data_IF_483653727269
#
_entry.id   IF_483653727269
#
_cell.length_a   1.000
_cell.length_b   1.000
_cell.length_c   1.000
_cell.angle_alpha   90.00
_cell.angle_beta   90.00
_cell.angle_gamma   90.00
#
_symmetry.space_group_name_H-M   'P 1'
#
loop_
_entity.id
_entity.type
_entity.pdbx_description
1 polymer ?
#
# COMPACT_ATOMS: atom_id res chain seq x y z
N UNK A 1 -18.72 10.81 -22.34
CA UNK A 1 -18.22 10.63 -21.52
C UNK A 1 -19.59 11.71 -20.16
N UNK A 2 -19.61 11.10 -19.67
CA UNK A 2 -21.26 12.05 -18.80
C UNK A 2 -20.24 12.92 -18.27
N UNK A 3 -20.22 14.38 -17.98
CA UNK A 3 -19.52 15.31 -17.07
C UNK A 3 -19.91 15.13 -15.84
N UNK A 4 -18.05 14.74 -14.79
CA UNK A 4 -17.81 14.66 -14.21
C UNK A 4 -18.99 15.45 -12.75
N UNK A 5 -19.54 14.81 -12.75
CA UNK A 5 -20.53 15.00 -11.27
C UNK A 5 -19.98 16.77 -10.75
N UNK A 6 -20.49 17.58 -10.33
CA UNK A 6 -20.11 18.77 -9.53
C UNK A 6 -19.63 18.32 -8.62
N UNK A 7 -18.32 18.66 -7.69
CA UNK A 7 -18.18 18.17 -6.47
C UNK A 7 -18.68 19.36 -5.41
N UNK A 8 -19.77 18.60 -4.43
CA UNK A 8 -20.66 18.99 -3.73
C UNK A 8 -19.86 19.95 -3.27
N UNK A 9 -20.48 21.13 -3.35
CA UNK A 9 -20.56 22.30 -1.76
C UNK A 9 -20.39 21.93 -0.33
N UNK A 10 -21.50 21.28 0.21
CA UNK A 10 -21.65 20.45 1.66
C UNK A 10 -21.33 18.98 1.50
N UNK A 11 -21.19 18.51 2.75
CA UNK A 11 -20.64 17.21 3.04
C UNK A 11 -22.16 17.01 3.89
N UNK A 12 -22.75 15.76 3.34
CA UNK A 12 -24.23 15.59 4.00
C UNK A 12 -24.08 14.17 4.16
N UNK A 13 -25.23 13.29 5.12
CA UNK A 13 -25.01 12.10 5.68
C UNK A 13 -25.31 11.02 4.70
N UNK A 14 -25.25 11.44 3.49
CA UNK A 14 -25.83 10.15 2.58
C UNK A 14 -24.51 10.62 1.55
N UNK A 15 -24.23 11.40 1.25
CA UNK A 15 -22.62 11.96 -0.07
C UNK A 15 -22.08 10.89 0.21
N UNK A 16 -21.56 11.17 1.77
CA UNK A 16 -20.31 10.65 2.29
C UNK A 16 -20.00 9.28 2.26
N UNK A 17 -21.46 8.18 2.30
CA UNK A 17 -21.42 7.13 1.97
C UNK A 17 -21.50 6.62 0.59
N UNK A 18 -21.81 7.54 -0.51
CA UNK A 18 -21.91 6.92 -1.69
C UNK A 18 -20.78 7.47 -2.97
N UNK A 19 -20.46 8.87 -2.12
CA UNK A 19 -19.68 9.91 -3.30
C UNK A 19 -17.88 9.85 -3.60
N UNK A 20 -17.25 8.74 -3.90
CA UNK A 20 -16.05 8.87 -4.10
C UNK A 20 -15.11 10.40 -4.03
N UNK A 21 -15.93 11.20 -4.45
CA UNK A 21 -15.53 12.55 -4.91
C UNK A 21 -15.10 13.46 -3.08
N UNK A 22 -15.97 12.51 -2.10
CA UNK A 22 -15.07 13.12 -0.85
C UNK A 22 -14.49 12.06 0.13
N UNK A 23 -13.29 12.37 -0.28
CA UNK A 23 -12.22 11.50 0.52
C UNK A 23 -12.00 11.89 1.75
N UNK A 24 -11.73 10.15 2.40
CA UNK A 24 -11.37 10.79 3.98
C UNK A 24 -9.67 10.69 3.87
N UNK A 25 -8.96 11.79 4.00
CA UNK A 25 -7.76 12.16 3.80
C UNK A 25 -6.96 11.86 5.27
N UNK A 26 -7.82 12.15 6.78
CA UNK A 26 -6.95 11.70 7.68
C UNK A 26 -8.27 11.94 8.83
N UNK A 27 -7.94 10.97 10.14
CA UNK A 27 -8.32 11.44 11.24
C UNK A 27 -7.36 11.96 12.26
N UNK A 28 -7.88 12.87 12.31
CA UNK A 28 -7.09 14.44 13.36
C UNK A 28 -8.21 14.97 14.86
N UNK A 29 -7.81 15.05 15.72
CA UNK A 29 -8.28 15.53 16.54
C UNK A 29 -9.87 15.21 16.81
N UNK A 30 -10.36 14.16 16.81
CA UNK A 30 -11.86 13.21 16.92
C UNK A 30 -12.41 13.69 15.97
N UNK A 31 -12.17 14.49 14.67
CA UNK A 31 -12.84 14.81 13.15
C UNK A 31 -12.11 14.09 12.23
N UNK A 32 -12.87 12.98 11.20
CA UNK A 32 -12.69 12.75 10.09
C UNK A 32 -12.06 13.95 8.82
N UNK A 33 -11.25 14.72 8.61
CA UNK A 33 -10.64 15.42 7.15
C UNK A 33 -10.72 14.56 5.93
N UNK A 34 -12.14 15.56 5.70
CA UNK A 34 -12.24 15.25 3.56
C UNK A 34 -11.79 16.17 2.84
N UNK A 35 -11.41 15.37 1.84
CA UNK A 35 -11.09 16.74 1.20
C UNK A 35 -12.11 16.34 -0.49
N UNK A 36 -11.88 17.46 -1.52
CA UNK A 36 -12.69 17.06 -2.70
C UNK A 36 -12.08 16.22 -3.66
N UNK A 37 -12.20 15.24 -4.61
CA UNK A 37 -11.83 14.58 -5.37
C UNK A 37 -12.47 14.28 -6.40
N UNK A 38 -11.58 14.06 -7.75
CA UNK A 38 -12.40 13.64 -9.13
C UNK A 38 -11.33 12.62 -9.44
N UNK A 39 -12.28 11.91 -10.46
CA UNK A 39 -11.25 10.74 -11.20
C UNK A 39 -10.14 11.30 -11.56
N UNK A 40 -9.98 12.50 -12.50
CA UNK A 40 -8.73 13.02 -12.64
C UNK A 40 -7.84 13.48 -11.18
N UNK A 41 -8.10 14.02 -10.10
CA UNK A 41 -7.81 14.01 -9.19
C UNK A 41 -6.83 12.79 -8.30
N UNK A 42 -7.86 11.87 -8.03
CA UNK A 42 -7.18 10.38 -7.93
C UNK A 42 -5.88 10.72 -9.42
N UNK A 43 -6.26 10.08 -10.37
CA UNK A 43 -5.16 9.92 -10.56
C UNK A 43 -3.65 10.92 -11.06
N UNK A 44 -3.84 11.98 -10.86
CA UNK A 44 -2.66 12.96 -10.54
C UNK A 44 -1.83 13.24 -9.04
N UNK A 45 -2.37 12.14 -8.38
CA UNK A 45 -2.22 12.26 -6.91
C UNK A 45 -1.32 11.18 -6.61
N UNK A 46 -0.12 10.97 -6.90
CA UNK A 46 1.03 9.80 -6.25
C UNK A 46 0.83 9.54 -5.38
N UNK A 47 0.22 9.86 -4.31
CA UNK A 47 -0.36 9.36 -3.08
C UNK A 47 -1.35 10.34 -2.46
N UNK A 48 -2.67 9.48 -1.50
CA UNK A 48 -3.88 10.39 -0.87
C UNK A 48 -3.09 9.98 0.00
N UNK A 49 -2.26 11.06 0.78
CA UNK A 49 -1.83 11.72 2.17
C UNK A 49 -1.49 12.76 2.01
N UNK A 50 -1.08 13.44 3.35
CA UNK A 50 -0.99 15.20 3.38
C UNK A 50 0.55 15.53 2.90
N UNK A 51 0.13 16.34 1.81
CA UNK A 51 1.24 16.92 0.76
C UNK A 51 1.09 16.56 -0.17
N UNK A 52 0.83 15.52 -0.39
CA UNK A 52 0.95 14.78 -2.01
C UNK A 52 -0.08 14.31 -2.65
N UNK A 53 -1.17 14.55 -1.83
CA UNK A 53 -2.98 14.48 -2.71
C UNK A 53 -2.88 16.05 -3.69
N UNK A 54 -3.80 15.52 -4.42
CA UNK A 54 -3.96 16.88 -5.54
C UNK A 54 -5.10 16.93 -5.44
N UNK A 55 -5.76 18.01 -4.68
CA UNK A 55 -7.47 17.53 -4.46
C UNK A 55 -8.23 18.60 -5.66
N UNK A 56 -9.43 19.02 -5.90
CA UNK A 56 -10.29 19.18 -6.91
C UNK A 56 -10.74 20.48 -6.41
N UNK A 57 -10.22 20.80 -5.15
CA UNK A 57 -10.58 21.97 -4.82
C UNK A 57 -9.67 22.27 -3.14
N UNK A 58 -9.61 23.75 -3.20
CA UNK A 58 -8.61 23.94 -1.91
C UNK A 58 -9.38 23.64 -0.40
N UNK A 59 -10.91 23.85 -0.72
CA UNK A 59 -11.79 23.90 0.47
C UNK A 59 -12.04 22.29 0.76
N UNK A 60 -12.29 21.70 2.15
CA UNK A 60 -12.28 20.70 2.82
C UNK A 60 -13.53 20.78 3.88
N UNK A 61 -13.53 19.44 3.94
CA UNK A 61 -14.90 19.24 5.51
C UNK A 61 -14.05 18.34 6.60
N UNK A 62 -14.73 19.30 7.82
CA UNK A 62 -13.99 18.32 8.54
C UNK A 62 -15.56 17.55 9.86
N UNK A 63 -15.55 16.29 9.91
CA UNK A 63 -16.42 16.06 10.15
C UNK A 63 -16.11 15.23 11.88
N UNK A 64 -17.09 15.29 12.78
CA UNK A 64 -16.61 14.36 13.69
C UNK A 64 -16.88 13.14 13.64
N UNK A 65 -16.01 12.78 14.42
CA UNK A 65 -15.83 11.04 13.82
C UNK A 65 -16.89 10.18 14.76
N UNK A 66 -17.53 10.62 15.52
CA UNK A 66 -18.44 10.06 16.44
C UNK A 66 -19.85 10.22 15.99
N UNK A 67 -20.17 11.10 15.13
CA UNK A 67 -20.85 11.53 13.87
C UNK A 67 -21.31 10.66 12.64
N UNK A 68 -19.94 10.26 12.03
CA UNK A 68 -20.10 9.41 10.85
C UNK A 68 -20.13 8.10 11.58
N UNK A 69 -19.32 7.96 12.56
CA UNK A 69 -19.28 6.56 13.01
C UNK A 69 -20.97 5.88 13.46
N UNK A 70 -21.63 7.00 13.95
CA UNK A 70 -22.92 7.11 14.21
C UNK A 70 -24.10 6.59 13.19
N UNK A 71 -23.39 7.57 12.61
CA UNK A 71 -24.48 7.38 10.76
C UNK A 71 -24.20 6.46 9.68
N UNK A 72 -22.78 5.77 10.32
CA UNK A 72 -22.47 4.45 9.52
C UNK A 72 -22.92 3.18 10.15
N UNK A 73 -23.51 3.17 11.42
CA UNK A 73 -24.09 2.10 12.02
C UNK A 73 -25.73 2.14 11.46
N UNK A 74 -25.83 3.41 11.74
CA UNK A 74 -27.89 3.75 11.45
C UNK A 74 -27.83 2.98 9.87
N UNK A 75 -26.69 3.30 9.19
CA UNK A 75 -27.29 2.92 7.77
C UNK A 75 -27.01 1.37 7.57
N UNK A 76 -26.69 0.59 8.55
CA UNK A 76 -25.99 -0.75 8.41
C UNK A 76 -25.81 -1.38 7.11
N UNK A 77 -24.70 -0.45 6.48
CA UNK A 77 -23.74 -0.67 5.21
C UNK A 77 -23.08 -1.75 4.99
N UNK A 78 -23.18 -2.86 4.13
CA UNK A 78 -22.22 -3.64 3.87
C UNK A 78 -20.55 -3.38 3.75
N UNK A 79 -19.97 -4.46 3.60
CA UNK A 79 -18.33 -4.15 3.52
C UNK A 79 -17.94 -4.03 1.88
N UNK A 80 -17.56 -3.36 1.20
CA UNK A 80 -17.42 -3.45 0.09
C UNK A 80 -16.07 -4.79 -0.33
N UNK A 81 -15.99 -5.32 -1.15
CA UNK A 81 -14.96 -5.90 -1.87
C UNK A 81 -13.92 -4.35 -2.26
N UNK A 82 -12.64 -5.33 -1.59
CA UNK A 82 -12.11 -4.52 -2.14
C UNK A 82 -10.23 -5.29 -2.81
N UNK A 83 -9.97 -4.82 -3.56
CA UNK A 83 -8.69 -5.38 -4.51
C UNK A 83 -7.44 -4.69 -3.20
N UNK A 84 -6.81 -5.30 -2.93
CA UNK A 84 -5.37 -4.92 -2.11
C UNK A 84 -3.86 -4.61 -2.37
N UNK A 85 -3.02 -3.79 -2.69
CA UNK A 85 -1.51 -3.92 -3.24
C UNK A 85 -1.04 -3.69 -2.02
N UNK A 86 -0.64 -5.04 -1.38
CA UNK A 86 0.15 -5.08 -0.35
C UNK A 86 1.73 -4.70 -0.50
N UNK A 87 2.44 -4.26 -0.27
CA UNK A 87 3.93 -4.37 -1.17
C UNK A 87 4.81 -4.21 0.44
N UNK A 88 6.22 -4.52 0.20
CA UNK A 88 7.24 -4.42 1.24
C UNK A 88 7.91 -2.54 1.20
N UNK A 89 7.17 -1.92 0.61
CA UNK A 89 7.78 -0.54 0.14
C UNK A 89 9.49 -0.52 -1.14
N UNK A 90 9.21 0.08 -2.05
CA UNK A 90 10.87 -0.17 -2.73
C UNK A 90 10.89 -0.54 -3.80
N UNK A 91 9.82 -1.53 -4.30
CA UNK A 91 9.53 -2.66 -5.12
C UNK A 91 8.54 -2.21 -6.29
N UNK A 92 8.40 -1.26 -6.88
CA UNK A 92 7.43 -0.50 -8.00
C UNK A 92 5.99 -0.72 -7.48
N UNK A 93 5.61 -0.71 -6.80
CA UNK A 93 4.32 -0.57 -6.04
C UNK A 93 3.98 0.43 -6.53
N UNK A 94 4.47 1.89 -6.66
CA UNK A 94 3.78 3.08 -7.61
C UNK A 94 3.70 2.81 -8.95
N UNK A 95 4.52 1.97 -9.33
CA UNK A 95 4.38 2.09 -10.93
C UNK A 95 3.61 1.26 -11.00
N UNK A 96 3.16 -0.23 -10.52
CA UNK A 96 2.27 -0.80 -11.00
C UNK A 96 0.84 -0.31 -10.25
N UNK A 97 0.59 0.33 -9.37
CA UNK A 97 -0.80 1.13 -9.22
C UNK A 97 -0.91 2.35 -10.02
N UNK A 98 -0.12 2.80 -11.10
CA UNK A 98 -0.08 3.87 -12.21
C UNK A 98 -0.66 3.14 -13.15
N UNK A 99 0.05 2.03 -13.65
CA UNK A 99 -0.44 1.19 -14.80
C UNK A 99 -1.64 0.50 -14.81
N UNK A 100 -2.10 0.36 -13.63
CA UNK A 100 -3.83 -0.59 -13.04
C UNK A 100 -4.60 0.61 -13.05
N UNK A 101 -4.15 1.97 -12.97
CA UNK A 101 -5.16 2.74 -13.24
C UNK A 101 -5.87 3.29 -13.89
N UNK A 102 -6.94 2.26 -14.45
CA UNK A 102 -7.26 2.61 -16.25
C UNK A 102 -8.70 3.35 -16.17
N UNK A 103 -9.09 4.23 -16.19
CA UNK A 103 -10.06 5.17 -16.60
C UNK A 103 -11.23 4.52 -17.30
N UNK A 104 -11.84 4.47 -16.32
CA UNK A 104 -13.50 4.03 -16.43
C UNK A 104 -13.17 2.49 -16.05
N UNK A 105 -12.44 1.56 -15.43
CA UNK A 105 -12.46 0.30 -15.16
C UNK A 105 -12.07 -0.27 -13.69
N UNK A 106 -10.81 0.68 -13.28
CA UNK A 106 -10.80 1.06 -11.95
C UNK A 106 -10.52 2.21 -11.10
N UNK A 107 -10.56 2.61 -10.46
CA UNK A 107 -10.02 3.49 -9.14
C UNK A 107 -8.92 3.06 -8.38
N UNK A 108 -7.72 3.44 -8.28
CA UNK A 108 -6.76 3.18 -7.88
C UNK A 108 -6.24 4.08 -6.55
N UNK A 109 -7.06 3.97 -5.48
CA UNK A 109 -5.99 4.84 -4.09
C UNK A 109 -4.79 4.50 -3.63
N UNK A 110 -3.82 5.38 -3.64
CA UNK A 110 -2.85 4.95 -3.11
C UNK A 110 -2.20 5.52 -1.91
N UNK A 111 -2.12 4.65 -1.32
CA UNK A 111 -1.58 4.68 0.04
C UNK A 111 -2.17 5.41 1.27
N UNK A 112 -3.44 5.07 1.29
CA UNK A 112 -4.40 6.03 2.35
C UNK A 112 -4.02 6.27 3.42
N UNK A 113 -3.74 7.31 4.06
CA UNK A 113 -3.30 7.79 5.08
C UNK A 113 -4.38 7.01 6.48
N UNK A 114 -6.10 7.27 6.31
CA UNK A 114 -6.47 6.76 7.26
C UNK A 114 -6.17 5.50 8.02
N UNK A 115 -6.04 4.30 6.43
CA UNK A 115 -5.62 3.18 6.84
C UNK A 115 -4.27 3.33 7.03
N UNK A 116 -3.14 3.86 6.88
CA UNK A 116 -1.89 3.96 7.94
C UNK A 116 -1.73 4.26 9.42
N UNK A 117 -2.42 5.46 9.42
CA UNK A 117 -2.98 6.04 10.85
C UNK A 117 -3.75 4.73 12.07
N UNK A 118 -4.46 3.89 11.43
CA UNK A 118 -5.13 2.63 12.15
C UNK A 118 -4.59 1.49 12.23
N UNK A 119 -3.43 1.45 10.94
CA UNK A 119 -2.48 0.37 11.20
C UNK A 119 -1.06 0.35 12.18
N UNK A 120 -0.63 2.08 12.33
CA UNK A 120 0.23 2.25 12.89
C UNK A 120 -0.56 2.03 14.34
N UNK A 121 -1.85 3.16 14.84
CA UNK A 121 -2.08 2.52 15.91
C UNK A 121 -2.16 0.97 16.32
N UNK A 122 -2.52 0.29 15.68
CA UNK A 122 -2.94 -1.38 16.03
C UNK A 122 -1.34 -1.89 16.22
N UNK A 123 -0.35 -1.74 15.21
CA UNK A 123 1.29 -1.64 15.95
C UNK A 123 1.77 -1.45 17.27
N UNK A 124 1.01 -0.43 18.06
CA UNK A 124 1.66 -0.24 19.56
C UNK A 124 1.76 -1.30 19.94
N UNK A 125 3.00 -1.03 20.84
CA UNK A 125 3.29 -2.96 22.04
C UNK A 125 1.73 -3.13 22.75
N UNK A 126 0.86 -2.32 22.94
CA UNK A 126 -0.13 -2.35 23.88
C UNK A 126 -1.44 -2.84 22.90
N UNK A 127 -1.20 -2.84 21.37
CA UNK A 127 -2.19 -2.76 20.44
C UNK A 127 -2.99 -1.10 20.71
N UNK A 128 -4.11 -0.91 19.49
CA UNK A 128 -4.77 0.42 19.99
C UNK A 128 -5.40 0.43 21.08
N UNK A 129 -5.61 1.56 21.62
CA UNK A 129 -5.95 2.33 22.76
C UNK A 129 -7.50 1.53 23.40
N UNK A 130 -7.85 1.56 22.16
CA UNK A 130 -9.80 1.43 22.35
C UNK A 130 -10.18 0.43 21.00
N UNK A 131 -9.62 -0.64 21.46
CA UNK A 131 -10.28 -1.84 20.21
C UNK A 131 -11.16 -2.21 19.60
N UNK A 132 -12.16 -1.35 20.21
CA UNK A 132 -13.84 -1.35 19.79
C UNK A 132 -13.63 -0.37 18.60
N UNK A 133 -13.31 1.32 19.56
CA UNK A 133 -13.30 2.08 18.07
C UNK A 133 -12.75 2.07 16.72
N UNK A 134 -11.24 1.46 17.08
CA UNK A 134 -10.22 1.22 15.95
C UNK A 134 -10.94 0.18 15.35
N UNK A 135 -11.74 -0.76 15.74
CA UNK A 135 -12.52 -1.79 14.77
C UNK A 135 -13.64 -1.26 14.00
N UNK A 136 -14.15 -0.07 14.55
CA UNK A 136 -15.35 0.52 13.87
C UNK A 136 -15.04 1.72 13.07
N UNK A 137 -14.08 2.34 13.28
CA UNK A 137 -12.91 3.20 12.18
C UNK A 137 -12.66 1.94 11.24
N UNK A 138 -11.97 1.17 11.29
CA UNK A 138 -11.38 0.22 10.37
C UNK A 138 -12.92 -0.15 9.57
N UNK A 139 -13.89 -0.80 9.66
CA UNK A 139 -14.87 -0.80 8.57
C UNK A 139 -15.81 0.41 8.36
N UNK A 140 -15.56 1.31 8.84
CA UNK A 140 -15.69 2.58 8.07
C UNK A 140 -14.98 3.44 7.07
N UNK A 141 -13.74 2.84 7.34
CA UNK A 141 -12.69 3.41 6.23
C UNK A 141 -12.48 2.61 5.12
N UNK A 142 -12.40 1.47 5.25
CA UNK A 142 -12.87 0.20 4.21
C UNK A 142 -14.35 0.56 3.50
N UNK A 143 -15.37 0.95 4.03
CA UNK A 143 -16.57 1.31 3.50
C UNK A 143 -16.26 2.81 2.84
N UNK A 144 -15.80 3.46 3.45
CA UNK A 144 -15.36 4.78 2.72
C UNK A 144 -14.60 4.57 1.15
N UNK A 145 -13.64 4.16 1.43
CA UNK A 145 -12.96 3.35 0.45
C UNK A 145 -13.40 2.90 -1.35
N UNK A 146 -14.28 1.86 -0.76
CA UNK A 146 -14.77 1.25 -1.22
C UNK A 146 -15.88 1.55 -2.41
N UNK A 147 -16.53 3.08 -1.85
CA UNK A 147 -17.21 3.70 -2.98
C UNK A 147 -16.39 3.68 -4.57
N UNK A 148 -17.15 3.99 -5.66
CA UNK A 148 -17.16 3.90 -6.93
C UNK A 148 -17.83 4.71 -7.92
N UNK A 149 -17.56 4.86 -9.00
CA UNK A 149 -18.10 6.09 -10.25
C UNK A 149 -18.97 5.13 -10.82
N UNK A 150 -18.50 3.91 -11.03
CA UNK A 150 -19.40 3.06 -11.67
C UNK A 150 -19.70 1.73 -11.10
N UNK A 151 -20.60 0.60 -10.79
CA UNK A 151 -21.30 -0.28 -10.06
C UNK A 151 -19.94 -1.53 -10.23
N UNK A 152 -19.68 -1.18 -11.60
CA UNK A 152 -18.70 -2.81 -12.29
C UNK A 152 -16.85 -2.12 -11.96
N UNK A 153 -16.57 -0.79 -11.65
CA UNK A 153 -15.44 -0.46 -11.45
C UNK A 153 -14.58 -0.86 -10.38
N UNK A 154 -13.45 -1.59 -10.18
CA UNK A 154 -13.09 -2.56 -9.48
C UNK A 154 -12.13 -1.42 -8.52
N UNK A 155 -12.37 -1.35 -7.33
CA UNK A 155 -11.58 -0.09 -6.57
C UNK A 155 -10.19 -1.09 -6.09
N UNK A 156 -9.17 -0.71 -6.41
CA UNK A 156 -7.78 -0.63 -6.01
C UNK A 156 -7.28 -0.07 -4.85
N UNK A 157 -7.11 -0.52 -3.42
CA UNK A 157 -6.41 0.38 -2.38
C UNK A 157 -5.02 -0.74 -2.70
N UNK A 158 -3.67 0.36 -2.81
CA UNK A 158 -2.36 0.13 -2.63
C UNK A 158 -2.25 0.64 -1.48
N UNK A 159 -1.81 -0.41 -0.84
CA UNK A 159 -1.32 -0.12 1.09
C UNK A 159 -0.33 0.72 1.14
N UNK A 160 -0.04 0.87 2.33
CA UNK A 160 0.85 1.78 3.04
C UNK A 160 1.74 0.32 3.82
N UNK A 161 3.29 0.45 4.18
CA UNK A 161 4.21 -0.23 4.66
C UNK A 161 3.58 -0.79 6.14
N UNK A 162 3.14 0.18 7.20
CA UNK A 162 2.17 -0.26 8.30
C UNK A 162 1.00 -1.16 8.20
N UNK A 163 0.29 -0.83 6.93
CA UNK A 163 -0.97 -1.76 6.82
C UNK A 163 -0.55 -3.28 6.62
N UNK A 164 0.60 -3.41 6.05
CA UNK A 164 1.15 -4.85 5.47
C UNK A 164 0.66 -6.06 7.46
N UNK A 165 0.82 -4.75 8.18
CA UNK A 165 0.29 -5.66 9.89
C UNK A 165 -0.69 -6.16 10.27
N UNK A 166 -1.87 -5.11 9.22
CA UNK A 166 -3.42 -5.13 9.27
C UNK A 166 -3.82 -5.80 8.62
N UNK A 167 -3.11 -6.91 7.65
CA UNK A 167 -3.71 -7.69 6.54
C UNK A 167 -5.04 -8.71 6.80
N UNK A 168 -4.44 -9.43 8.01
CA UNK A 168 -5.28 -10.30 8.52
C UNK A 168 -7.00 -9.87 8.68
N UNK A 169 -7.19 -8.10 9.22
CA UNK A 169 -8.37 -7.68 9.75
C UNK A 169 -8.76 -7.49 8.46
N UNK A 170 -8.22 -6.45 7.98
CA UNK A 170 -8.85 -5.87 5.97
C UNK A 170 -9.26 -7.36 5.58
N UNK A 171 -8.19 -8.33 5.51
CA UNK A 171 -8.91 -9.57 4.15
C UNK A 171 -10.31 -9.79 5.04
N UNK A 172 -10.15 -10.01 6.26
CA UNK A 172 -11.53 -10.70 6.94
C UNK A 172 -13.32 -9.80 6.88
N UNK A 173 -12.76 -8.91 6.36
CA UNK A 173 -14.14 -8.03 6.56
C UNK A 173 -14.92 -8.18 5.44
N UNK A 174 -14.16 -8.93 4.27
CA UNK A 174 -15.23 -9.13 2.97
C UNK A 174 -14.44 -10.55 2.57
N UNK A 175 -15.54 -11.45 2.56
CA UNK A 175 -15.21 -12.88 1.91
C UNK A 175 -14.18 -12.83 0.32
N UNK A 176 -14.73 -11.64 -0.47
CA UNK A 176 -14.29 -11.73 -2.11
C UNK A 176 -13.23 -10.42 -1.82
N UNK A 177 -12.98 -9.72 -0.72
CA UNK A 177 -11.59 -9.01 -1.14
C UNK A 177 -10.33 -9.89 -2.06
N UNK A 178 -9.69 -9.28 -2.06
CA UNK A 178 -8.71 -10.01 -2.99
C UNK A 178 -7.37 -9.46 -2.63
N UNK A 179 -6.10 -10.12 -3.11
CA UNK A 179 -4.63 -8.97 -2.95
C UNK A 179 -3.82 -9.94 -3.28
N UNK A 180 -3.07 -8.89 -3.99
CA UNK A 180 -1.16 -9.22 -4.57
C UNK A 180 -0.55 -8.31 -3.41
N UNK A 181 0.79 -9.63 -2.77
CA UNK A 181 1.99 -9.27 -2.09
C UNK A 181 2.81 -9.15 -2.89
N UNK A 182 3.43 -7.93 -3.13
CA UNK A 182 4.39 -7.47 -3.79
C UNK A 182 5.70 -7.08 -3.48
N UNK A 183 6.60 -7.93 -3.46
CA UNK A 183 7.86 -8.51 -2.76
C UNK A 183 9.28 -8.09 -3.08
N UNK A 184 10.86 -8.29 -2.73
CA UNK A 184 11.88 -8.63 -3.67
C UNK A 184 12.69 -9.54 -2.51
N UNK A 185 13.92 -9.99 -3.20
CA UNK A 185 14.98 -9.85 -2.31
C UNK A 185 15.72 -9.22 -1.32
N UNK A 186 16.15 -9.49 0.01
CA UNK A 186 16.70 -8.76 0.68
C UNK A 186 17.55 -7.83 0.11
N UNK A 187 18.80 -8.12 -1.08
CA UNK A 187 19.77 -7.16 -1.50
C UNK A 187 18.82 -6.16 -2.27
N UNK A 188 18.02 -6.60 -3.22
CA UNK A 188 17.48 -5.55 -3.94
C UNK A 188 16.56 -4.59 -2.75
N UNK A 189 15.94 -4.99 -1.72
CA UNK A 189 15.31 -4.39 -0.91
C UNK A 189 16.34 -3.15 0.08
N UNK A 190 17.52 -3.74 0.39
CA UNK A 190 18.60 -2.81 0.83
C UNK A 190 19.46 -1.99 -0.13
N UNK A 191 19.34 -2.16 -1.26
CA UNK A 191 19.74 -1.16 -2.33
C UNK A 191 18.77 0.09 -2.77
N UNK A 192 17.51 -0.55 -2.49
CA UNK A 192 16.52 0.34 -2.24
C UNK A 192 16.21 1.27 -1.31
N UNK A 193 16.47 1.08 -0.54
CA UNK A 193 16.09 1.57 1.49
C UNK A 193 17.32 2.40 1.34
N UNK A 194 18.35 1.75 1.09
CA UNK A 194 19.78 2.31 1.91
C UNK A 194 20.73 3.56 0.81
N UNK A 195 19.42 3.69 -0.30
CA UNK A 195 20.12 4.72 -1.55
C UNK A 195 20.25 6.36 -0.99
N UNK A 196 19.55 6.38 -0.25
CA UNK A 196 19.61 8.29 0.29
C UNK A 196 19.17 8.48 1.73
N UNK A 197 20.02 9.59 2.50
CA UNK A 197 19.74 9.37 3.72
C UNK A 197 18.46 9.93 3.92
N UNK A 198 17.19 10.24 3.05
CA UNK A 198 16.08 10.20 3.10
C UNK A 198 15.25 8.93 3.41
N UNK A 199 15.69 8.10 2.48
CA UNK A 199 15.24 6.25 2.34
C UNK A 199 16.30 5.79 3.91
N UNK A 200 16.89 6.52 4.59
CA UNK A 200 16.88 5.39 5.61
C UNK A 200 16.94 6.08 6.86
N UNK A 201 16.51 7.24 6.83
CA UNK A 201 15.63 7.76 7.97
C UNK A 201 14.49 7.22 8.01
N UNK A 202 13.40 7.54 6.73
CA UNK A 202 12.04 6.81 6.94
C UNK A 202 12.45 5.57 6.91
N UNK A 203 13.39 4.22 6.81
CA UNK A 203 13.09 2.97 7.28
C UNK A 203 13.67 2.83 9.07
N UNK A 204 14.17 3.72 9.89
CA UNK A 204 14.64 3.79 10.63
C UNK A 204 13.38 4.43 11.63
N UNK A 205 12.45 5.50 11.37
CA UNK A 205 11.28 5.83 11.40
C UNK A 205 9.91 4.49 11.63
N UNK A 206 9.97 3.69 10.36
CA UNK A 206 8.71 3.26 9.92
C UNK A 206 8.88 1.82 10.88
N UNK A 207 10.66 0.92 11.06
CA UNK A 207 11.13 0.09 12.13
C UNK A 207 10.48 0.51 13.41
N UNK A 208 10.74 1.82 13.78
CA UNK A 208 10.45 2.08 15.55
C UNK A 208 9.01 2.07 15.80
N UNK A 209 8.35 2.99 14.78
CA UNK A 209 6.69 2.96 14.60
C UNK A 209 5.91 1.36 14.88
N UNK A 210 6.96 0.60 14.06
CA UNK A 210 6.32 -0.92 14.18
C UNK A 210 6.94 -1.76 15.37
N UNK A 211 7.05 -1.31 16.71
CA UNK A 211 8.13 -2.30 17.09
C UNK A 211 7.18 -3.04 17.99
N UNK A 212 5.88 -2.53 18.28
CA UNK A 212 5.03 -3.79 18.84
C UNK A 212 4.70 -4.63 18.12
N UNK A 213 4.52 -4.52 16.52
CA UNK A 213 4.07 -5.54 15.67
C UNK A 213 5.69 -6.18 14.79
N UNK A 214 6.48 -5.91 15.00
CA UNK A 214 7.91 -6.42 14.80
C UNK A 214 8.00 -7.44 15.78
N UNK A 215 7.80 -6.98 17.14
CA UNK A 215 8.44 -7.99 18.33
C UNK A 215 7.26 -9.08 18.33
N UNK A 216 5.63 -8.46 17.63
CA UNK A 216 5.11 -10.10 17.39
C UNK A 216 5.26 -10.86 16.54
N UNK A 217 6.00 -10.73 15.65
CA UNK A 217 6.50 -11.55 14.49
C UNK A 217 7.81 -12.92 15.20
N UNK A 218 7.26 -14.11 14.99
CA UNK A 218 8.27 -15.01 15.62
C UNK A 218 9.90 -14.80 15.29
N UNK A 219 10.32 -15.04 16.32
CA UNK A 219 12.16 -14.94 15.97
C UNK A 219 12.17 -13.41 15.31
N UNK A 220 11.59 -12.44 16.27
CA UNK A 220 11.58 -11.59 16.27
C UNK A 220 11.27 -10.05 17.56
N UNK A 221 10.93 -11.24 18.79
CA UNK A 221 9.99 -10.69 20.54
C UNK A 221 11.24 -9.92 21.02
N UNK A 222 12.40 -10.04 21.05
CA UNK A 222 13.33 -9.75 21.63
C UNK A 222 14.22 -8.77 21.05
N UNK A 223 13.63 -8.12 19.66
CA UNK A 223 14.57 -7.21 19.31
C UNK A 223 14.23 -5.75 19.35
N UNK A 224 15.53 -4.70 19.66
CA UNK A 224 15.00 -3.60 20.06
C UNK A 224 15.35 -2.51 18.59
N UNK A 225 14.16 -2.02 18.32
CA UNK A 225 14.22 -1.56 16.89
C UNK A 225 14.75 -0.18 16.88
N UNK A 226 14.93 0.77 18.47
CA UNK A 226 15.54 1.93 18.51
C UNK A 226 16.93 1.76 18.51
N UNK A 227 17.53 0.55 18.58
CA UNK A 227 19.06 0.36 18.61
C UNK A 227 19.75 -0.11 17.04
N UNK A 228 19.02 -0.23 16.68
CA UNK A 228 19.27 -1.07 14.66
C UNK A 228 19.89 0.20 14.37
N UNK A 229 20.90 -0.07 13.74
CA UNK A 229 21.70 0.84 12.78
C UNK A 229 20.45 0.78 11.50
N UNK A 230 20.38 1.85 9.67
CA UNK A 230 19.68 1.63 9.41
C UNK A 230 19.47 0.19 8.48
N UNK A 231 21.28 -0.28 8.28
CA UNK A 231 20.86 -1.95 7.07
C UNK A 231 20.05 -2.25 7.99
N UNK A 232 20.31 -2.75 9.65
CA UNK A 232 19.97 -3.48 10.58
C UNK A 232 18.41 -3.34 10.47
N UNK A 233 18.08 -2.25 10.63
CA UNK A 233 16.67 -1.48 10.74
C UNK A 233 15.96 -2.16 9.18
N UNK A 234 16.10 -1.94 8.19
CA UNK A 234 15.65 -2.50 6.94
C UNK A 234 15.39 -3.57 6.83
N UNK A 235 16.93 -4.78 7.41
CA UNK A 235 16.58 -6.09 7.43
C UNK A 235 15.55 -6.28 7.71
N UNK A 236 15.67 -6.07 9.42
CA UNK A 236 14.63 -6.36 10.48
C UNK A 236 12.98 -5.83 9.51
N UNK A 237 13.14 -5.05 9.47
CA UNK A 237 11.25 -4.71 8.37
C UNK A 237 10.99 -5.34 7.41
N UNK A 238 12.07 -5.64 6.84
CA UNK A 238 11.94 -6.96 5.54
C UNK A 238 11.61 -8.20 6.00
N UNK A 239 12.45 -8.86 6.75
CA UNK A 239 11.82 -9.59 7.94
C UNK A 239 10.34 -9.90 8.06
N UNK A 240 10.63 -9.21 8.74
CA UNK A 240 8.83 -8.53 9.83
C UNK A 240 8.15 -8.63 8.60
N UNK A 241 7.97 -7.98 7.40
CA UNK A 241 6.97 -8.13 6.32
C UNK A 241 6.96 -9.15 5.59
N UNK A 242 7.83 -10.21 5.34
CA UNK A 242 8.03 -11.85 4.55
C UNK A 242 7.20 -12.52 5.92
N UNK A 243 7.55 -12.22 6.83
CA UNK A 243 7.09 -13.43 7.51
C UNK A 243 5.29 -13.00 7.60
N UNK A 244 4.94 -11.64 7.80
CA UNK A 244 3.55 -11.94 7.91
C UNK A 244 2.95 -12.10 6.23
N UNK A 245 3.08 -11.57 4.99
CA UNK A 245 3.04 -12.39 3.79
C UNK A 245 2.69 -13.78 3.98
N UNK A 246 4.21 -14.58 4.06
CA UNK A 246 3.54 -15.87 4.23
C UNK A 246 2.44 -16.06 5.27
N UNK A 247 2.42 -15.89 6.00
CA UNK A 247 1.46 -16.63 6.51
C UNK A 247 -0.05 -16.25 6.38
N UNK A 248 -0.09 -14.76 5.66
CA UNK A 248 -1.42 -14.37 5.26
C UNK A 248 -1.53 -15.24 4.13
N UNK A 249 -0.73 -16.18 3.04
CA UNK A 249 -0.83 -16.69 1.80
C UNK A 249 -0.86 -18.03 2.28
N UNK A 250 -0.55 -18.24 3.58
CA UNK A 250 -0.91 -19.62 4.30
C UNK A 250 -2.28 -19.83 4.36
N UNK A 251 -3.14 -18.60 5.36
CA UNK A 251 -4.37 -18.85 5.68
C UNK A 251 -5.10 -18.09 4.72
N UNK A 252 -5.00 -17.34 3.56
CA UNK A 252 -6.07 -17.02 2.48
C UNK A 252 -5.40 -17.28 0.94
N UNK A 253 -6.43 -18.39 0.44
CA UNK A 253 -6.57 -18.18 -0.80
C UNK A 253 -6.53 -17.20 -1.68
N UNK A 254 -7.36 -16.04 -1.60
CA UNK A 254 -7.59 -15.07 -2.15
C UNK A 254 -6.33 -13.90 -2.32
N UNK A 255 -5.04 -14.66 -1.58
CA UNK A 255 -3.74 -13.63 -2.16
C UNK A 255 -3.27 -14.22 -3.02
N UNK A 256 -2.18 -13.23 -3.93
CA UNK A 256 -1.20 -14.03 -4.43
C UNK A 256 0.11 -12.96 -4.39
N UNK A 257 1.65 -13.95 -4.07
CA UNK A 257 2.36 -13.10 -4.06
C UNK A 257 3.06 -12.52 -5.57
N UNK A 258 3.54 -11.79 -5.85
CA UNK A 258 4.84 -11.25 -6.52
C UNK A 258 5.73 -10.62 -6.55
N UNK A 259 6.87 -11.28 -7.00
CA UNK A 259 8.19 -10.96 -7.03
C UNK A 259 8.46 -9.29 -8.10
N UNK A 260 8.70 -8.26 -7.47
CA UNK A 260 8.45 -6.92 -8.55
C UNK A 260 9.27 -7.51 -9.64
N UNK A 261 10.75 -8.39 -9.60
CA UNK A 261 11.51 -8.54 -10.72
C UNK A 261 10.48 -8.37 -12.32
N UNK A 262 9.49 -9.65 -11.76
CA UNK A 262 8.33 -10.02 -12.94
C UNK A 262 7.71 -8.28 -13.31
N UNK A 263 7.65 -7.28 -12.49
CA UNK A 263 7.09 -5.57 -13.17
C UNK A 263 7.75 -5.32 -14.33
N UNK A 264 9.07 -5.72 -13.63
CA UNK A 264 10.40 -5.03 -15.05
C UNK A 264 10.40 -5.65 -16.20
N UNK A 265 10.50 -7.29 -15.92
CA UNK A 265 10.94 -8.19 -16.70
C UNK A 265 9.83 -8.40 -17.98
N UNK A 266 8.59 -8.56 -16.98
CA UNK A 266 7.25 -8.76 -17.94
C UNK A 266 5.98 -8.33 -17.44
N UNK A 267 6.10 -6.54 -17.93
CA UNK A 267 5.08 -5.66 -17.04
C UNK A 267 3.83 -6.49 -18.13
N UNK A 268 3.83 -6.30 -18.90
CA UNK A 268 2.11 -6.68 -19.72
C UNK A 268 1.33 -7.76 -18.87
N UNK A 269 2.25 -9.19 -18.97
CA UNK A 269 1.70 -10.10 -17.89
C UNK A 269 1.10 -9.81 -16.80
N UNK A 270 2.37 -9.04 -15.82
CA UNK A 270 1.79 -8.86 -14.93
C UNK A 270 0.80 -7.63 -14.34
N UNK A 271 0.40 -6.89 -15.44
CA UNK A 271 -0.66 -5.69 -15.87
C UNK A 271 -1.72 -6.70 -15.86
N UNK A 272 -1.91 -7.96 -16.92
CA UNK A 272 -2.61 -8.61 -17.19
C UNK A 272 -3.31 -9.43 -15.54
N UNK A 273 -2.58 -10.24 -15.74
CA UNK A 273 -2.67 -11.05 -14.16
C UNK A 273 -3.55 -9.90 -12.81
N UNK A 274 -2.85 -9.42 -12.84
CA UNK A 274 -3.07 -8.06 -11.61
C UNK A 274 -4.43 -7.56 -12.06
N UNK A 275 -4.74 -7.42 -12.72
CA UNK A 275 -6.26 -6.98 -13.21
C UNK A 275 -7.47 -8.24 -13.16
N UNK A 276 -7.26 -9.18 -13.72
CA UNK A 276 -8.05 -10.38 -13.72
C UNK A 276 -7.97 -10.48 -11.97
N UNK A 277 -7.36 -10.97 -11.41
CA UNK A 277 -7.15 -11.03 -9.82
C UNK A 277 -8.09 -10.00 -9.20
N UNK A 278 -8.35 -8.73 -9.55
CA UNK A 278 -8.66 -7.71 -8.85
C UNK A 278 -10.34 -7.63 -9.61
N UNK A 279 -10.47 -8.36 -10.86
CA UNK A 279 -12.01 -8.68 -11.56
C UNK A 279 -12.25 -7.75 -12.52
N UNK A 280 -11.06 -7.10 -12.77
CA UNK A 280 -10.88 -6.42 -14.25
C UNK A 280 -10.68 -7.18 -15.52
N UNK A 281 -10.46 -6.78 -16.52
CA UNK A 281 -10.03 -6.99 -17.89
C UNK A 281 -8.98 -6.44 -18.52
N UNK A 282 -7.92 -6.32 -18.70
CA UNK A 282 -6.99 -5.79 -19.93
C UNK A 282 -6.57 -6.85 -20.57
N UNK A 283 -6.84 -6.74 -22.26
CA UNK A 283 -7.19 -7.72 -23.49
C UNK A 283 -5.19 -7.38 -23.45
N UNK A 284 -4.40 -8.17 -24.35
CA UNK A 284 -3.04 -8.28 -24.64
C UNK A 284 -2.55 -7.17 -25.36
N UNK A 285 -3.73 -6.57 -26.09
CA UNK A 285 -2.53 -5.09 -26.98
C UNK A 285 -3.32 -3.91 -26.16
N UNK A 286 -3.23 -4.72 -25.10
CA UNK A 286 -3.70 -3.04 -24.03
C UNK A 286 -2.59 -3.01 -22.96
N UNK A 287 -2.65 -4.02 -22.43
CA UNK A 287 -1.35 -4.55 -21.45
C UNK A 287 -0.06 -4.09 -22.31
N UNK A 288 0.32 -4.56 -23.21
CA UNK A 288 1.40 -3.82 -24.61
C UNK A 288 1.60 -2.22 -23.97
N UNK A 289 0.30 -2.00 -24.79
CA UNK A 289 0.35 -0.48 -25.14
C UNK A 289 0.56 0.26 -23.46
N UNK A 290 0.12 -0.50 -23.06
CA UNK A 290 0.30 0.28 -20.95
C UNK A 290 2.39 -0.25 -21.10
N UNK A 291 2.47 -1.65 -21.35
CA UNK A 291 3.88 -1.69 -20.71
C UNK A 291 5.05 -0.82 -21.50
N UNK A 292 4.53 -0.51 -22.93
CA UNK A 292 5.74 -0.01 -23.90
C UNK A 292 5.62 1.50 -24.27
N UNK A 293 4.67 1.99 -22.95
CA UNK A 293 4.52 3.48 -23.09
C UNK A 293 5.40 4.19 -22.04
N UNK A 294 5.26 5.41 -21.62
CA UNK A 294 5.73 6.61 -21.05
C UNK A 294 5.78 5.88 -19.69
N UNK A 295 4.84 5.83 -19.24
CA UNK A 295 5.26 5.01 -17.58
C UNK A 295 6.12 4.19 -17.46
N UNK A 296 6.59 3.31 -18.24
CA UNK A 296 7.64 2.84 -17.99
C UNK A 296 9.20 2.81 -18.25
N UNK A 297 9.48 4.18 -18.78
CA UNK A 297 10.00 5.09 -19.79
C UNK A 297 10.86 5.94 -18.26
N UNK A 298 9.84 6.43 -17.45
CA UNK A 298 9.84 7.61 -16.36
C UNK A 298 10.22 7.24 -15.31
N UNK A 299 10.44 7.84 -14.20
CA UNK A 299 10.19 7.49 -12.79
C UNK A 299 9.04 7.41 -11.92
N UNK A 300 8.24 6.65 -11.40
CA UNK A 300 6.91 6.45 -11.18
C UNK A 300 6.41 7.94 -9.75
N UNK A 301 7.46 8.04 -9.60
CA UNK A 301 7.24 9.51 -8.52
C UNK A 301 8.09 10.78 -9.20
N UNK A 302 8.33 10.89 -9.79
CA UNK A 302 9.01 11.92 -10.69
C UNK A 302 8.81 11.05 -12.17
N UNK A 303 7.87 11.81 -12.65
CA UNK A 303 7.40 12.07 -14.26
C UNK A 303 8.30 12.41 -15.03
N UNK A 304 8.95 13.18 -14.79
CA UNK A 304 10.14 14.24 -15.91
C UNK A 304 11.61 13.64 -15.87
N UNK A 305 11.99 12.73 -14.89
CA UNK A 305 13.13 12.07 -14.95
C UNK A 305 13.25 10.64 -15.78
N UNK A 306 13.80 10.56 -16.91
CA UNK A 306 14.07 9.50 -17.65
C UNK A 306 14.28 8.33 -16.79
N UNK A 307 13.66 7.25 -16.75
CA UNK A 307 13.90 6.00 -15.60
C UNK A 307 13.16 4.42 -16.26
N UNK A 308 13.95 3.86 -16.92
CA UNK A 308 13.43 2.60 -17.88
C UNK A 308 14.09 1.46 -16.66
N UNK A 309 13.58 0.10 -17.50
CA UNK A 309 14.44 -1.01 -16.62
C UNK A 309 16.00 -0.58 -17.08
N UNK A 310 16.49 -0.67 -17.88
CA UNK A 310 18.04 -0.51 -17.93
C UNK A 310 18.53 0.47 -17.38
N UNK A 311 17.95 1.12 -16.99
CA UNK A 311 18.68 2.91 -15.94
C UNK A 311 18.36 2.57 -14.69
N UNK A 312 17.41 1.39 -14.42
CA UNK A 312 17.04 0.65 -13.30
C UNK A 312 18.09 0.10 -12.76
N UNK A 313 18.64 -1.20 -13.51
CA UNK A 313 19.41 -2.21 -13.51
C UNK A 313 20.48 -1.48 -13.29
N UNK A 314 21.33 -0.24 -14.37
CA UNK A 314 22.49 0.05 -14.21
C UNK A 314 22.55 0.58 -12.52
N UNK A 315 22.06 1.26 -12.19
CA UNK A 315 21.48 1.82 -11.17
C UNK A 315 21.90 0.93 -9.86
N UNK A 316 21.24 -0.20 -9.77
CA UNK A 316 21.28 -0.65 -8.59
C UNK A 316 22.56 -1.66 -8.59
N UNK A 317 23.45 -1.58 -9.99
CA UNK A 317 25.26 -2.68 -9.90
C UNK A 317 25.37 -1.46 -9.46
N UNK A 318 25.20 0.15 -9.88
CA UNK A 318 26.44 0.68 -9.16
C UNK A 318 26.04 0.80 -7.46
N UNK A 319 24.61 1.00 -7.17
CA UNK A 319 24.74 0.98 -5.61
C UNK A 319 25.23 -0.07 -5.12
N UNK A 320 25.36 -1.03 -5.79
CA UNK A 320 26.06 -2.85 -4.98
C UNK A 320 27.17 -2.35 -4.68
N UNK A 321 27.88 -2.13 -5.53
CA UNK A 321 29.31 -1.63 -5.07
C UNK A 321 29.84 -1.00 -3.97
N UNK A 322 28.82 0.17 -3.80
CA UNK A 322 29.04 1.07 -2.71
C UNK A 322 28.60 0.84 -1.24
N UNK A 323 27.68 -0.16 -1.62
CA UNK A 323 26.98 -0.45 -0.26
C UNK A 323 27.11 -1.61 0.16
N UNK A 324 28.50 -2.83 -0.47
CA UNK A 324 28.82 -3.81 -0.27
C UNK A 324 28.90 -4.16 1.64
N UNK A 325 29.50 -3.73 1.80
CA UNK A 325 29.68 -3.81 3.65
C UNK A 325 28.38 -3.63 4.39
N UNK A 326 27.49 -3.15 3.71
CA UNK A 326 25.96 -2.55 4.40
C UNK A 326 25.07 -3.66 3.92
N UNK A 327 25.18 -4.32 2.85
CA UNK A 327 24.59 -5.35 2.43
C UNK A 327 25.44 -7.06 3.47
N UNK A 328 26.45 -7.08 3.21
CA UNK A 328 27.12 -8.00 3.78
C UNK A 328 26.52 -7.70 5.92
N UNK A 329 26.55 -6.98 5.90
CA UNK A 329 25.88 -6.46 7.93
C UNK A 329 24.82 -6.77 7.83
N UNK A 330 23.41 -6.44 7.06
CA UNK A 330 22.38 -6.30 7.16
C UNK A 330 22.59 -7.78 6.81
N UNK A 331 22.62 -9.00 5.92
CA UNK A 331 22.61 -10.54 5.40
C UNK A 331 23.07 -10.62 6.89
N UNK A 332 24.46 -10.33 7.34
CA UNK A 332 25.13 -11.33 8.78
C UNK A 332 23.88 -11.37 9.79
N UNK A 333 23.04 -9.98 9.76
CA UNK A 333 22.31 -9.88 10.89
C UNK A 333 21.10 -10.44 10.85
N UNK A 334 20.42 -10.86 9.82
CA UNK A 334 19.23 -11.63 9.49
C UNK A 334 19.62 -13.34 10.06
N UNK A 335 20.97 -13.39 8.91
CA UNK A 335 21.40 -14.81 9.68
C UNK A 335 21.59 -14.91 11.46
N UNK A 336 21.49 -14.32 12.07
CA UNK A 336 21.87 -14.53 13.89
C UNK A 336 21.05 -13.65 14.08
N UNK A 337 19.56 -13.72 13.68
CA UNK A 337 18.03 -13.74 13.98
C UNK A 337 17.53 -15.53 13.77
N UNK A 338 16.18 -15.56 14.80
CA UNK A 338 15.52 -17.45 14.78
C UNK A 338 14.72 -16.76 13.39
N UNK A 339 14.18 -15.42 13.36
CA UNK A 339 13.56 -15.60 12.01
C UNK A 339 14.13 -15.65 10.60
N UNK A 340 15.40 -15.71 10.62
CA UNK A 340 16.26 -15.25 9.24
C UNK A 340 17.14 -16.95 8.94
N UNK A 341 16.67 -17.60 10.14
CA UNK A 341 17.43 -19.37 9.28
C UNK A 341 16.08 -19.71 8.83
N UNK A 342 14.64 -19.51 9.10
CA UNK A 342 13.31 -20.21 8.49
C UNK A 342 13.68 -19.19 7.12
N UNK A 343 14.12 -18.10 7.09
CA UNK A 343 13.23 -17.39 6.12
C UNK A 343 14.19 -17.47 4.77
N UNK A 344 12.83 -17.95 3.91
CA UNK A 344 13.00 -18.12 2.14
C UNK A 344 12.45 -16.60 1.53
N UNK A 345 13.07 -16.62 0.23
CA UNK A 345 12.69 -14.73 -0.19
C UNK A 345 11.68 -15.64 -1.00
N UNK A 346 10.84 -17.07 -1.39
CA UNK A 346 10.51 -17.15 -1.85
C UNK A 346 8.51 -17.11 -1.36
N UNK A 347 7.69 -16.38 -1.62
CA UNK A 347 6.30 -16.75 -0.89
C UNK A 347 5.62 -17.63 -2.01
N UNK A 348 4.82 -18.44 -1.34
CA UNK A 348 3.84 -19.22 -2.31
C UNK A 348 3.03 -18.84 -2.59
N UNK A 349 1.83 -19.21 -3.48
CA UNK A 349 1.10 -18.45 -4.37
C UNK A 349 1.26 -17.30 -5.14
N UNK A 350 2.55 -17.58 -6.55
CA UNK A 350 2.88 -16.81 -7.02
C UNK A 350 1.57 -16.56 -7.95
N UNK A 351 1.81 -15.10 -8.33
CA UNK A 351 0.55 -14.36 -9.52
C UNK A 351 1.18 -14.91 -10.91
N UNK A 352 2.12 -15.17 -11.58
CA UNK A 352 2.78 -15.69 -12.47
C UNK A 352 3.36 -16.71 -12.67
#
# INVERSE_FOLDING_TARGET
MDPSPSIPERIDAESVFSRPDIYPLEFARGQIQFVPMTPDSYRKSIFTDRGRIVPAASHGWQVPIGQVLSDFERRSLDQPPLFFVFHIAHCGSTLLARAIDIPGRTLVIREPFTLRQLAVDAAAPQGPRDPATWNRCLRLTTVLLGRRYAADQAVIVKANVPVNFMLPALMNLHRESRGLLLHTGLDNYLLSVLKTPMHRRWVGNVTRQLTGAIRATPGLEKIDPGKLNAPEAAACLWLAQLSRFRRALADCNRLRSLDCQLLFDRPAEVLQATLELAGASLTGPEAGAIAGGELFRRHAKDPGRAFDREARTRELAALSDQLAPELDAARNWVKSTPAGESASVSLGRPLL
#
